data_IF_044317662094
#
_entry.id   IF_044317662094
#
_cell.length_a   1.000
_cell.length_b   1.000
_cell.length_c   1.000
_cell.angle_alpha   90.00
_cell.angle_beta   90.00
_cell.angle_gamma   90.00
#
_symmetry.space_group_name_H-M   'P 1'
#
loop_
_entity.id
_entity.type
_entity.pdbx_description
1 polymer ?
#
# COMPACT_ATOMS: atom_id res chain seq x y z
N UNK A 1 7.83 -4.96 16.03
CA UNK A 1 7.68 -4.92 14.51
C UNK A 1 6.32 -4.12 14.21
N UNK A 2 5.40 -4.32 14.86
CA UNK A 2 3.76 -4.15 14.15
C UNK A 2 3.82 -2.93 14.60
N UNK A 3 4.06 -2.28 16.03
CA UNK A 3 4.39 -1.02 16.22
C UNK A 3 4.87 0.23 15.39
N UNK A 4 6.02 0.06 14.67
CA UNK A 4 6.23 0.94 13.90
C UNK A 4 5.88 0.83 12.57
N UNK A 5 4.95 -0.16 11.98
CA UNK A 5 3.97 0.38 10.79
C UNK A 5 3.05 0.75 11.39
N UNK A 6 2.32 0.98 12.49
CA UNK A 6 0.89 1.48 13.08
C UNK A 6 1.60 2.80 13.17
N UNK A 7 2.25 3.03 13.45
CA UNK A 7 3.13 4.56 14.05
C UNK A 7 3.69 5.13 12.67
N UNK A 8 4.01 4.49 11.35
CA UNK A 8 3.81 4.79 10.16
C UNK A 8 2.89 5.26 9.83
N UNK A 9 1.56 4.35 10.00
CA UNK A 9 0.44 4.56 9.32
C UNK A 9 -0.47 5.79 9.76
N UNK A 10 -0.14 6.15 11.46
CA UNK A 10 -0.65 6.75 11.64
C UNK A 10 0.08 8.21 11.29
N UNK A 11 1.09 8.64 11.44
CA UNK A 11 1.95 9.68 10.83
C UNK A 11 1.18 9.80 9.07
N UNK A 12 1.39 8.88 8.36
CA UNK A 12 0.58 9.15 6.96
C UNK A 12 -1.10 10.10 6.97
N UNK A 13 -1.35 9.76 8.39
CA UNK A 13 -2.54 10.63 8.29
C UNK A 13 -2.30 12.11 8.89
N UNK A 14 -0.62 12.39 8.75
CA UNK A 14 -0.87 14.20 9.63
C UNK A 14 -0.99 15.32 8.29
N UNK A 15 -2.19 15.31 7.62
CA UNK A 15 -2.42 16.36 6.98
C UNK A 15 -3.76 15.50 6.00
N UNK A 16 -4.48 14.97 6.82
CA UNK A 16 -5.63 14.33 6.07
C UNK A 16 -6.82 15.51 5.24
N UNK A 17 -7.10 15.23 3.71
CA UNK A 17 -8.31 15.55 3.46
C UNK A 17 -9.25 14.29 3.50
N UNK A 18 -10.74 15.14 3.79
CA UNK A 18 -11.08 14.04 4.38
C UNK A 18 -12.12 12.81 3.46
N UNK A 19 -11.21 12.20 2.93
CA UNK A 19 -11.59 11.22 1.70
C UNK A 19 -9.92 9.86 1.74
N UNK A 20 -9.58 9.87 2.51
CA UNK A 20 -8.25 9.15 1.87
C UNK A 20 -8.09 7.66 3.14
N UNK A 21 -8.87 6.34 2.62
CA UNK A 21 -8.50 5.22 3.36
C UNK A 21 -6.56 4.51 3.62
N UNK A 22 -6.67 4.18 4.31
CA UNK A 22 -5.25 2.94 4.63
C UNK A 22 -5.30 1.80 4.64
N UNK A 23 -4.58 1.19 3.81
CA UNK A 23 -4.53 -0.92 4.23
C UNK A 23 -3.03 -1.02 4.16
N UNK A 24 -2.64 -1.77 5.21
CA UNK A 24 -1.41 -3.00 5.04
C UNK A 24 -2.05 -4.34 4.68
N UNK A 25 -1.38 -4.36 3.25
CA UNK A 25 -1.14 -5.48 2.36
C UNK A 25 0.13 -6.38 2.84
N UNK A 26 -0.20 -7.61 3.53
CA UNK A 26 0.97 -8.33 4.58
C UNK A 26 0.48 -9.91 4.01
N UNK A 27 1.85 -10.42 4.11
CA UNK A 27 2.39 -11.60 4.65
C UNK A 27 3.28 -12.31 5.44
N UNK A 28 3.40 -13.10 5.50
CA UNK A 28 4.38 -13.82 6.75
C UNK A 28 6.00 -13.91 6.20
N UNK A 29 6.30 -13.67 6.99
CA UNK A 29 8.49 -14.11 6.07
C UNK A 29 8.58 -15.69 6.15
N UNK A 30 8.91 -15.89 4.69
CA UNK A 30 9.28 -16.82 4.49
C UNK A 30 9.82 -17.96 5.32
N UNK A 31 9.19 -19.45 5.07
CA UNK A 31 9.19 -20.64 6.07
C UNK A 31 9.10 -21.80 5.85
N UNK A 32 9.80 -22.61 6.16
CA UNK A 32 9.83 -24.27 5.77
C UNK A 32 8.57 -24.81 6.04
N UNK A 33 7.74 -24.55 6.95
CA UNK A 33 6.06 -25.14 7.40
C UNK A 33 5.19 -23.79 6.74
N UNK A 34 4.30 -24.15 6.26
CA UNK A 34 2.77 -23.41 6.00
C UNK A 34 2.69 -22.23 7.28
N UNK A 35 2.57 -23.12 8.32
CA UNK A 35 2.53 -21.77 9.64
C UNK A 35 3.86 -22.32 10.37
N UNK A 36 4.13 -21.33 10.99
CA UNK A 36 5.18 -21.14 12.43
C UNK A 36 4.92 -20.72 13.57
N UNK A 37 5.63 -20.96 14.70
CA UNK A 37 5.26 -20.78 15.92
C UNK A 37 5.09 -18.92 16.01
N UNK A 38 4.08 -18.29 16.54
CA UNK A 38 4.07 -16.98 16.63
C UNK A 38 3.59 -16.29 15.56
N UNK A 39 2.95 -16.81 14.63
CA UNK A 39 2.38 -16.69 13.15
C UNK A 39 1.16 -15.79 13.74
N UNK A 40 0.14 -16.89 14.58
CA UNK A 40 -0.99 -16.57 15.10
C UNK A 40 -1.19 -15.21 16.07
N UNK A 41 -0.14 -15.14 16.88
CA UNK A 41 0.28 -14.05 17.63
C UNK A 41 0.78 -12.78 17.13
N UNK A 42 1.40 -12.64 15.66
CA UNK A 42 1.83 -11.58 15.34
C UNK A 42 0.96 -11.15 14.47
N UNK A 43 -0.40 -12.19 13.68
CA UNK A 43 -1.45 -11.58 13.40
C UNK A 43 -2.43 -11.03 14.07
N UNK A 44 -3.04 -11.48 15.44
CA UNK A 44 -3.77 -11.04 16.66
C UNK A 44 -3.27 -9.61 16.69
N UNK A 45 -1.91 -9.71 17.05
CA UNK A 45 -1.20 -8.06 17.16
C UNK A 45 -1.48 -6.81 16.23
N UNK A 46 -1.84 -7.34 14.84
CA UNK A 46 -1.98 -6.90 14.02
C UNK A 46 -3.35 -6.35 13.45
N UNK A 47 -3.87 -7.42 13.71
CA UNK A 47 -5.92 -7.03 13.80
C UNK A 47 -6.31 -6.22 14.77
N UNK A 48 -5.43 -6.17 16.18
CA UNK A 48 -5.67 -5.85 17.55
C UNK A 48 -5.46 -4.03 17.15
N UNK A 49 -4.06 -3.57 16.84
CA UNK A 49 -3.97 -2.57 16.15
C UNK A 49 -4.65 -1.58 14.97
N UNK A 50 -5.49 -2.41 14.15
CA UNK A 50 -5.93 -1.80 13.25
C UNK A 50 -7.50 -1.69 13.68
N UNK A 51 -7.79 -2.44 14.88
CA UNK A 51 -9.05 -2.25 14.91
C UNK A 51 -9.06 -0.55 16.13
N UNK A 52 -7.72 -0.51 16.80
CA UNK A 52 -7.79 0.11 17.90
C UNK A 52 -7.70 1.47 16.79
N UNK A 53 -6.94 1.74 15.76
CA UNK A 53 -6.83 2.50 15.34
C UNK A 53 -8.50 3.49 14.27
N UNK A 54 -9.08 2.59 14.13
CA UNK A 54 -10.42 2.20 13.44
C UNK A 54 -11.35 2.91 14.57
N UNK A 55 -10.94 2.31 16.03
CA UNK A 55 -12.14 3.25 17.05
C UNK A 55 -11.42 4.65 17.68
N UNK A 56 -10.21 5.08 17.81
CA UNK A 56 -9.34 6.16 17.65
C UNK A 56 -10.16 7.35 16.57
N UNK A 57 -10.33 6.61 15.58
CA UNK A 57 -10.30 7.74 14.12
C UNK A 57 -11.93 7.58 13.77
N UNK A 58 -13.01 6.99 14.71
CA UNK A 58 -14.09 6.66 13.85
C UNK A 58 -14.71 8.09 13.91
N UNK A 59 -14.76 9.09 14.35
CA UNK A 59 -15.20 10.34 14.40
C UNK A 59 -14.69 11.07 13.38
N UNK A 60 -13.65 10.76 12.76
CA UNK A 60 -13.26 11.94 11.89
C UNK A 60 -13.72 11.50 10.64
N UNK A 61 -14.28 12.75 10.21
CA UNK A 61 -15.08 11.91 8.70
C UNK A 61 -13.66 11.96 7.70
N UNK A 62 -13.26 10.88 6.90
CA UNK A 62 -12.36 10.39 6.16
C UNK A 62 -11.92 9.33 6.36
N UNK A 63 -12.46 8.09 6.04
CA UNK A 63 -11.35 7.01 5.47
C UNK A 63 -11.10 6.10 6.87
N UNK A 64 -11.50 4.67 6.56
CA UNK A 64 -10.81 3.34 7.49
C UNK A 64 -9.69 3.07 7.06
N UNK A 65 -9.02 2.58 8.31
CA UNK A 65 -7.81 2.09 8.05
C UNK A 65 -7.91 0.14 7.97
N UNK A 66 -7.25 -0.39 7.10
CA UNK A 66 -7.64 -1.89 6.53
C UNK A 66 -6.05 -2.64 6.93
N UNK A 67 -6.89 -4.25 7.30
CA UNK A 67 -5.86 -5.25 7.07
C UNK A 67 -6.25 -6.21 5.99
N UNK A 68 -5.69 -6.40 5.15
CA UNK A 68 -5.01 -7.26 4.44
C UNK A 68 -4.27 -8.49 4.19
N UNK A 69 -4.72 -9.59 4.95
CA UNK A 69 -3.18 -10.50 5.46
C UNK A 69 -3.50 -11.87 4.69
N UNK A 70 -2.64 -12.30 3.86
CA UNK A 70 -2.33 -13.35 3.20
C UNK A 70 -1.49 -14.95 3.84
N UNK A 71 -2.34 -15.91 3.53
CA UNK A 71 -1.27 -17.37 4.29
C UNK A 71 -0.14 -17.63 3.10
N UNK A 72 0.61 -17.77 3.92
CA UNK A 72 2.14 -18.38 3.00
C UNK A 72 1.22 -19.46 2.19
N UNK A 73 1.50 -19.99 0.70
CA UNK A 73 1.71 -20.66 -0.10
C UNK A 73 2.99 -21.27 -0.37
N UNK A 74 3.11 -23.19 -0.60
CA UNK A 74 4.21 -23.83 -1.21
C UNK A 74 4.84 -23.23 -2.15
N UNK A 75 5.90 -22.89 -2.58
CA UNK A 75 6.31 -22.46 -3.96
C UNK A 75 7.44 -23.70 -4.01
N UNK A 76 7.17 -24.67 -5.08
CA UNK A 76 8.04 -25.80 -5.50
C UNK A 76 9.10 -26.03 -6.37
N UNK A 77 9.37 -24.19 -6.44
CA UNK A 77 10.59 -24.38 -7.18
C UNK A 77 11.48 -23.95 -6.26
N UNK A 78 11.48 -23.26 -5.30
CA UNK A 78 12.14 -22.60 -4.25
C UNK A 78 12.53 -23.79 -2.75
N UNK A 79 11.20 -25.12 -2.65
CA UNK A 79 10.97 -25.70 -1.95
C UNK A 79 10.52 -24.55 -0.38
N UNK A 80 10.18 -23.56 -0.01
CA UNK A 80 9.58 -23.02 0.84
C UNK A 80 8.41 -22.47 0.90
N UNK A 81 7.85 -22.34 1.57
CA UNK A 81 6.68 -21.73 2.20
C UNK A 81 6.68 -20.23 1.82
N UNK A 82 6.14 -19.38 1.36
CA UNK A 82 6.26 -17.91 1.27
C UNK A 82 4.63 -17.07 0.63
N UNK A 83 4.55 -15.61 0.70
CA UNK A 83 3.68 -15.24 0.39
C UNK A 83 3.78 -14.87 -1.51
N UNK A 84 2.66 -15.56 -1.97
CA UNK A 84 2.43 -16.34 -3.16
C UNK A 84 3.03 -14.79 -4.45
N UNK A 85 3.49 -15.07 -5.62
CA UNK A 85 4.29 -14.00 -6.20
C UNK A 85 4.46 -12.98 -5.47
N UNK A 86 5.00 -12.47 -4.30
CA UNK A 86 5.66 -11.64 -3.15
C UNK A 86 4.59 -9.98 -3.61
N UNK A 87 5.80 -9.30 -4.53
CA UNK A 87 4.35 -7.78 -4.50
C UNK A 87 3.10 -8.03 -5.30
N UNK A 88 3.52 -8.61 -6.35
CA UNK A 88 3.20 -8.92 -7.62
C UNK A 88 2.00 -9.33 -7.19
N UNK A 89 1.59 -10.44 -6.52
CA UNK A 89 0.78 -11.55 -5.93
C UNK A 89 -0.01 -11.02 -5.24
N UNK A 90 0.33 -9.79 -4.32
CA UNK A 90 -0.03 -9.27 -3.05
C UNK A 90 -1.29 -7.87 -3.92
N UNK A 91 -0.67 -7.19 -4.99
CA UNK A 91 -1.41 -6.30 -5.86
C UNK A 91 -2.79 -7.29 -6.66
N UNK A 92 -2.30 -8.33 -7.51
CA UNK A 92 -3.43 -8.78 -8.20
C UNK A 92 -4.25 -9.32 -6.93
N UNK A 93 -4.06 -9.95 -5.89
CA UNK A 93 -5.15 -10.33 -4.73
C UNK A 93 -5.72 -9.26 -4.04
N UNK A 94 -5.29 -8.08 -4.57
CA UNK A 94 -6.09 -6.69 -3.73
C UNK A 94 -7.04 -6.32 -4.79
N UNK A 95 -6.59 -6.55 -6.29
CA UNK A 95 -7.36 -5.95 -7.12
C UNK A 95 -8.80 -6.91 -7.63
N UNK A 96 -8.22 -8.18 -7.19
CA UNK A 96 -9.89 -9.38 -7.62
C UNK A 96 -10.43 -8.94 -6.02
N UNK A 97 -9.97 -8.93 -5.01
CA UNK A 97 -11.13 -8.14 -3.78
C UNK A 97 -11.45 -6.89 -4.15
N UNK A 98 -11.15 -5.97 -4.80
CA UNK A 98 -11.65 -4.80 -4.72
C UNK A 98 -12.56 -4.72 -6.31
N UNK A 99 -11.84 -5.59 -7.20
CA UNK A 99 -13.56 -5.53 -8.22
C UNK A 99 -14.01 -6.82 -7.90
N UNK A 100 -14.74 -6.88 -6.38
CA UNK A 100 -16.06 -7.52 -5.69
C UNK A 100 -15.33 -9.43 -5.75
N UNK A 101 -14.58 -9.55 -6.25
CA UNK A 101 -13.99 -11.42 -6.06
C UNK A 101 -14.51 -11.56 -4.66
N UNK A 102 -14.85 -12.75 -4.20
CA UNK A 102 -14.79 -13.28 -2.87
C UNK A 102 -12.82 -13.17 -1.83
N UNK A 103 -12.87 -13.35 -1.01
CA UNK A 103 -11.75 -12.83 0.27
C UNK A 103 -10.94 -14.25 0.46
N UNK A 104 -11.01 -15.46 -0.60
CA UNK A 104 -10.20 -16.63 -0.13
C UNK A 104 -8.85 -16.43 -0.53
N UNK A 105 -8.28 -15.48 -0.95
CA UNK A 105 -7.17 -14.70 -0.94
C UNK A 105 -6.29 -14.22 0.07
N UNK A 106 -7.36 -13.90 0.45
CA UNK A 106 -6.73 -13.64 2.29
C UNK A 106 -7.35 -14.33 3.47
N UNK A 107 -6.38 -14.99 3.99
CA UNK A 107 -6.28 -15.29 5.62
C UNK A 107 -7.17 -14.22 6.78
N UNK A 108 -7.08 -13.25 7.01
CA UNK A 108 -7.88 -12.19 7.38
C UNK A 108 -7.58 -11.10 6.85
N UNK A 109 -9.26 -10.01 6.84
CA UNK A 109 -8.98 -8.33 6.50
C UNK A 109 -10.04 -8.21 7.78
N UNK A 110 -9.32 -6.84 7.86
CA UNK A 110 -9.67 -6.25 8.70
C UNK A 110 -10.02 -4.73 8.39
N UNK A 111 -11.68 -3.99 9.04
CA UNK A 111 -11.95 -2.73 7.99
C UNK A 111 -13.04 -2.93 7.53
N UNK A 112 -14.25 -2.08 7.37
CA UNK A 112 -15.19 -1.66 7.20
C UNK A 112 -15.26 -1.66 5.27
N UNK A 113 -15.28 -2.50 4.76
CA UNK A 113 -15.38 -3.23 3.34
C UNK A 113 -15.90 -2.42 2.62
N UNK A 114 -17.04 -1.81 2.96
CA UNK A 114 -18.09 -1.27 2.29
C UNK A 114 -17.70 0.20 1.72
N UNK A 115 -16.68 0.33 2.43
CA UNK A 115 -15.80 1.67 2.27
C UNK A 115 -15.01 1.46 0.91
N UNK A 116 -14.31 0.37 0.76
CA UNK A 116 -13.52 -0.19 -0.38
C UNK A 116 -14.41 0.31 -1.72
N UNK A 117 -15.35 0.24 -1.49
CA UNK A 117 -16.56 -0.11 -3.04
C UNK A 117 -16.56 1.69 -3.52
N UNK A 118 -16.36 2.35 -2.30
CA UNK A 118 -16.41 4.06 -2.75
C UNK A 118 -14.96 4.50 -3.66
N UNK A 119 -14.12 3.80 -3.07
CA UNK A 119 -12.82 4.05 -3.70
C UNK A 119 -12.74 4.23 -5.18
N UNK A 120 -11.77 4.84 -5.63
CA UNK A 120 -11.93 4.96 -7.31
C UNK A 120 -10.28 5.33 -7.73
N UNK A 121 -9.49 5.43 -6.29
CA UNK A 121 -7.92 5.49 -7.40
C UNK A 121 -7.27 4.52 -6.00
N UNK A 122 -6.35 3.84 -6.38
CA UNK A 122 -5.07 2.85 -5.68
C UNK A 122 -4.26 3.73 -5.52
N UNK A 123 -3.31 4.30 -4.59
CA UNK A 123 -1.90 4.39 -4.35
C UNK A 123 -1.27 3.28 -3.63
N UNK A 124 -0.55 2.51 -4.35
CA UNK A 124 0.33 1.50 -3.47
C UNK A 124 2.04 2.21 -3.14
N UNK A 125 2.12 2.08 -2.07
CA UNK A 125 3.55 2.37 -1.09
C UNK A 125 4.18 1.16 -0.90
N UNK A 126 5.72 0.96 -1.19
CA UNK A 126 6.41 -0.09 -0.39
C UNK A 126 6.63 0.30 0.85
N UNK A 127 7.49 -0.48 1.56
CA UNK A 127 7.30 -0.37 3.13
C UNK A 127 8.41 0.51 3.17
N UNK A 128 9.32 0.95 2.46
CA UNK A 128 10.44 2.01 2.71
C UNK A 128 10.04 3.35 2.02
N UNK A 129 8.65 3.37 0.90
CA UNK A 129 8.21 4.20 0.23
C UNK A 129 7.92 5.47 1.01
N UNK A 130 8.16 6.73 1.41
CA UNK A 130 7.18 7.95 2.37
C UNK A 130 6.58 8.53 0.61
N UNK A 131 5.34 8.37 1.51
CA UNK A 131 4.56 9.74 0.92
C UNK A 131 4.52 10.75 1.35
N UNK A 132 4.88 11.92 0.89
CA UNK A 132 4.98 12.96 1.29
C UNK A 132 3.37 13.69 1.67
N UNK A 133 3.50 14.73 2.31
CA UNK A 133 2.32 15.52 2.50
C UNK A 133 1.42 15.91 1.73
N UNK A 134 0.40 15.59 1.29
CA UNK A 134 -0.90 16.10 0.29
C UNK A 134 -0.49 15.95 -0.95
N UNK A 135 0.33 14.56 -1.32
CA UNK A 135 1.05 13.92 -2.71
C UNK A 135 0.00 13.35 -3.14
N UNK A 136 -1.06 12.80 -1.93
CA UNK A 136 -2.32 11.60 -2.52
C UNK A 136 -2.81 12.66 -3.42
N UNK A 137 -3.03 13.50 -2.51
CA UNK A 137 -4.17 14.64 -3.17
C UNK A 137 -3.84 14.81 -4.69
N UNK A 138 -2.36 15.35 -4.87
CA UNK A 138 -2.05 15.85 -6.01
C UNK A 138 -1.74 14.71 -7.36
N UNK A 139 -1.46 13.15 -7.10
CA UNK A 139 -1.37 12.27 -7.54
C UNK A 139 -3.07 12.34 -8.70
N UNK A 140 -3.92 12.19 -7.31
CA UNK A 140 -5.30 11.74 -7.88
C UNK A 140 -6.00 13.32 -8.50
N UNK A 141 -5.30 14.03 -8.12
CA UNK A 141 -5.45 15.21 -9.17
C UNK A 141 -4.94 15.18 -10.37
N UNK A 142 -3.69 14.79 -10.55
CA UNK A 142 -3.51 14.74 -12.10
C UNK A 142 -3.84 13.18 -12.47
N UNK A 143 -4.17 12.34 -12.39
CA UNK A 143 -5.18 11.17 -12.61
C UNK A 143 -6.70 11.70 -12.80
N UNK A 144 -7.38 12.66 -12.23
CA UNK A 144 -8.10 13.13 -12.11
C UNK A 144 -8.75 13.86 -13.04
N UNK A 145 -7.79 14.82 -13.39
CA UNK A 145 -7.33 16.03 -15.02
C UNK A 145 -7.87 15.53 -16.11
N UNK A 146 -8.62 16.57 -16.69
CA UNK A 146 -10.11 16.17 -18.02
C UNK A 146 -8.77 15.41 -19.15
N UNK A 147 -7.30 16.27 -19.08
CA UNK A 147 -6.51 15.96 -20.29
C UNK A 147 -5.87 14.27 -20.17
N UNK A 148 -5.99 13.53 -19.20
CA UNK A 148 -5.11 12.73 -18.37
C UNK A 148 -6.42 11.89 -17.99
N UNK A 149 -7.71 11.80 -18.09
CA UNK A 149 -8.51 10.63 -18.03
C UNK A 149 -8.34 9.24 -19.11
N UNK A 150 -8.11 8.56 -18.26
CA UNK A 150 -8.41 7.19 -18.73
C UNK A 150 -9.57 6.66 -19.45
N UNK A 151 -9.36 6.21 -21.33
CA UNK A 151 -10.63 5.90 -21.65
C UNK A 151 -10.46 4.74 -22.18
N UNK A 152 -11.35 4.17 -21.35
CA UNK A 152 -11.29 2.07 -21.64
C UNK A 152 -12.27 1.77 -22.96
N UNK A 153 -11.30 1.21 -23.99
CA UNK A 153 -12.24 0.64 -25.17
C UNK A 153 -12.58 -0.45 -24.75
N UNK A 154 -13.77 -0.93 -24.41
CA UNK A 154 -14.23 -2.06 -24.61
C UNK A 154 -13.82 -3.26 -25.32
N UNK A 155 -14.16 -3.33 -26.67
CA UNK A 155 -13.65 -3.71 -27.79
C UNK A 155 -12.14 -4.14 -27.77
N UNK A 156 -11.30 -3.12 -27.41
CA UNK A 156 -10.02 -3.83 -27.80
C UNK A 156 -9.45 -4.09 -26.18
N UNK A 157 -10.17 -4.10 -24.85
CA UNK A 157 -9.49 -4.12 -23.97
C UNK A 157 -8.93 -3.27 -23.44
N UNK A 158 -8.51 -2.62 -23.43
CA UNK A 158 -7.51 -1.65 -23.11
C UNK A 158 -7.85 0.08 -22.86
N UNK A 159 -6.65 1.11 -22.24
CA UNK A 159 -7.17 2.57 -22.48
C UNK A 159 -6.44 2.72 -23.80
N UNK A 160 -7.33 3.42 -24.47
CA UNK A 160 -7.01 4.35 -25.62
C UNK A 160 -6.39 5.83 -25.66
N UNK A 161 -6.65 6.44 -24.68
CA UNK A 161 -6.68 7.63 -24.41
C UNK A 161 -6.18 8.19 -23.28
N UNK A 162 -5.69 8.78 -22.41
CA UNK A 162 -5.17 9.55 -21.06
C UNK A 162 -4.55 8.28 -20.41
N UNK A 163 -4.26 8.38 -19.16
CA UNK A 163 -3.44 7.21 -18.62
C UNK A 163 -4.10 6.53 -17.21
N UNK A 164 -4.31 5.18 -17.08
CA UNK A 164 -4.78 4.57 -16.03
C UNK A 164 -3.70 4.15 -15.37
N UNK A 165 -2.98 4.14 -15.06
CA UNK A 165 -1.42 4.04 -13.88
C UNK A 165 -0.40 5.66 -14.23
N UNK A 166 -0.33 5.74 -12.69
CA UNK A 166 0.61 7.46 -12.78
C UNK A 166 1.60 6.16 -12.05
N UNK A 167 3.08 7.03 -12.64
CA UNK A 167 4.51 6.69 -11.84
C UNK A 167 4.74 7.87 -11.85
N UNK A 168 5.03 8.52 -10.23
CA UNK A 168 5.41 9.66 -9.71
C UNK A 168 7.19 9.74 -9.78
N UNK A 169 7.54 10.39 -10.38
CA UNK A 169 8.95 10.81 -9.90
C UNK A 169 9.11 10.24 -8.73
N UNK A 170 10.20 9.45 -8.56
CA UNK A 170 10.75 8.89 -7.24
C UNK A 170 12.24 9.40 -6.48
N UNK A 171 12.23 9.88 -5.57
CA UNK A 171 13.38 10.18 -5.05
C UNK A 171 13.95 9.90 -3.73
N UNK A 172 15.23 8.91 -3.93
CA UNK A 172 16.48 8.71 -3.19
C UNK A 172 16.17 9.13 -1.71
N UNK A 173 15.98 9.02 -0.59
CA UNK A 173 16.35 10.38 0.44
C UNK A 173 17.31 9.13 0.97
N UNK A 174 18.87 10.29 1.28
CA UNK A 174 19.85 10.25 1.95
C UNK A 174 19.98 10.31 3.40
N UNK A 175 19.50 9.31 3.93
CA UNK A 175 19.86 8.77 5.04
C UNK A 175 20.69 8.81 5.76
N UNK A 176 21.27 9.65 6.72
CA UNK A 176 22.47 8.91 7.46
C UNK A 176 22.86 10.51 8.03
N UNK A 177 23.67 10.25 9.45
CA UNK A 177 24.12 11.41 10.41
C UNK A 177 24.94 11.94 10.17
N UNK A 178 25.81 11.80 9.26
CA UNK A 178 26.99 12.32 8.54
C UNK A 178 26.88 12.85 6.87
N UNK A 179 26.03 13.67 6.94
CA UNK A 179 25.61 14.94 5.57
C UNK A 179 27.05 15.63 5.88
N UNK A 180 28.25 15.41 4.74
CA UNK A 180 29.31 16.54 4.35
C UNK A 180 28.47 17.87 4.30
N UNK A 181 29.61 19.10 4.47
CA UNK A 181 28.99 19.85 3.79
C UNK A 181 29.22 19.98 2.36
N UNK A 182 29.84 19.49 1.69
CA UNK A 182 29.95 19.25 0.19
C UNK A 182 28.19 18.70 -0.32
N UNK A 183 27.93 17.71 0.50
CA UNK A 183 26.53 17.01 0.34
C UNK A 183 25.05 17.50 0.35
N UNK A 184 25.53 18.89 1.39
CA UNK A 184 24.16 20.17 1.61
C UNK A 184 24.16 20.88 0.59
N UNK A 185 25.29 21.08 0.57
CA UNK A 185 25.79 22.23 -1.35
C UNK A 185 24.95 22.11 -1.81
N UNK A 186 25.51 20.73 -2.06
CA UNK A 186 25.12 19.83 -3.90
C UNK A 186 23.80 18.89 -3.94
N UNK A 187 22.79 19.00 -2.63
CA UNK A 187 21.80 18.63 -2.91
C UNK A 187 20.53 19.15 -3.73
N UNK A 188 20.98 19.82 -4.73
CA UNK A 188 19.97 21.00 -5.38
C UNK A 188 19.06 19.75 -6.61
N UNK A 189 19.48 18.40 -6.63
CA UNK A 189 18.77 17.35 -7.64
C UNK A 189 18.77 15.98 -6.49
N UNK A 190 17.90 16.10 -5.50
CA UNK A 190 17.56 14.87 -4.61
C UNK A 190 17.83 13.70 -5.73
N UNK A 191 18.53 12.90 -5.80
CA UNK A 191 18.13 11.55 -6.27
C UNK A 191 18.43 11.26 -8.15
N UNK A 192 19.05 10.42 -8.64
CA UNK A 192 18.37 9.56 -9.70
C UNK A 192 17.07 9.03 -9.97
N UNK A 193 16.23 9.13 -10.32
CA UNK A 193 15.19 8.12 -10.10
C UNK A 193 15.56 6.85 -10.83
N UNK A 194 15.26 5.81 -9.46
CA UNK A 194 15.60 4.18 -9.74
C UNK A 194 15.09 3.55 -11.36
N UNK A 195 13.89 3.95 -11.87
CA UNK A 195 13.32 3.86 -12.93
C UNK A 195 13.27 4.64 -14.17
N UNK A 196 14.13 5.42 -14.34
CA UNK A 196 14.57 6.32 -15.54
C UNK A 196 15.65 5.76 -16.36
#
# INVERSE_FOLDING_TARGET
MASAFVAELARRLQGKGAALAFGLLTDFSDAQAETSAGDAALLSQAEEAIQDLNRRYAAEAGGGFFLFHRSRRWNPSEKIWLGHERNRGKLADLNHLLQGASNHDFQSIIGDRTQLRAGRYVITLDTDTQLPRDSARQLVGIMAHPLNQARYDEKTGRVTEGYGILQPRMLTRYAGARQSWYALLNNNEPGIDPYT
#
